data_IF_207009336406
#
_entry.id   IF_207009336406
#
_cell.length_a   1.000
_cell.length_b   1.000
_cell.length_c   1.000
_cell.angle_alpha   90.00
_cell.angle_beta   90.00
_cell.angle_gamma   90.00
#
_symmetry.space_group_name_H-M   'P 1'
#
loop_
_entity.id
_entity.type
_entity.pdbx_description
1 polymer ?
#
# COMPACT_ATOMS: atom_id res chain seq x y z
N UNK A 1 15.94 -14.11 -5.62
CA UNK A 1 16.08 -12.13 -5.21
C UNK A 1 16.34 -12.45 -3.86
N UNK A 2 17.48 -12.07 -3.09
CA UNK A 2 18.18 -12.17 -1.69
C UNK A 2 17.36 -11.20 -1.20
N UNK A 3 16.69 -11.64 0.35
CA UNK A 3 16.10 -10.69 1.32
C UNK A 3 16.88 -9.09 1.32
N UNK A 4 17.98 -9.44 1.13
CA UNK A 4 17.97 -7.43 1.40
C UNK A 4 17.65 -7.04 0.42
N UNK A 5 18.11 -7.58 -1.04
CA UNK A 5 17.74 -6.65 -2.51
C UNK A 5 16.27 -6.31 -2.75
N UNK A 6 15.40 -7.16 -1.85
CA UNK A 6 14.07 -7.03 -1.84
C UNK A 6 13.33 -5.88 -1.16
N UNK A 7 14.17 -5.35 -0.10
CA UNK A 7 13.93 -5.00 1.23
C UNK A 7 14.34 -3.38 0.79
N UNK A 8 15.63 -3.21 -0.09
CA UNK A 8 16.18 -2.16 -0.03
C UNK A 8 15.24 -2.02 -1.77
N UNK A 9 14.55 -2.51 -2.50
CA UNK A 9 13.73 -2.06 -3.31
C UNK A 9 12.33 -1.82 -2.98
N UNK A 10 11.80 -2.25 -1.94
CA UNK A 10 10.65 -1.37 -1.25
C UNK A 10 11.02 -0.48 -0.45
N UNK A 11 11.71 -0.08 -0.06
CA UNK A 11 12.25 0.88 0.94
C UNK A 11 12.46 2.26 -0.35
N UNK A 12 13.42 2.11 -1.66
CA UNK A 12 13.38 2.99 -2.66
C UNK A 12 11.62 3.08 -3.28
N UNK A 13 10.93 2.04 -3.41
CA UNK A 13 9.50 2.61 -4.24
C UNK A 13 8.67 3.43 -2.77
N UNK A 14 8.55 3.01 -1.44
CA UNK A 14 8.12 3.68 -0.26
C UNK A 14 8.49 5.15 -0.34
N UNK A 15 9.83 5.77 -0.26
CA UNK A 15 10.65 6.76 -0.43
C UNK A 15 10.15 7.49 -1.47
N UNK A 16 10.02 7.26 -2.86
CA UNK A 16 9.67 8.20 -3.90
C UNK A 16 8.04 8.38 -3.73
N UNK A 17 7.15 7.15 -2.86
CA UNK A 17 6.12 7.97 -2.75
C UNK A 17 5.79 8.98 -1.86
N UNK A 18 6.70 8.91 -0.91
CA UNK A 18 6.74 9.44 0.36
C UNK A 18 7.24 11.00 -0.24
N UNK A 19 7.93 11.05 -1.17
CA UNK A 19 8.82 12.18 -1.75
C UNK A 19 7.77 12.84 -2.67
N UNK A 20 6.93 12.57 -3.38
CA UNK A 20 5.96 13.06 -4.41
C UNK A 20 4.79 13.51 -3.32
N UNK A 21 4.67 12.98 -1.75
CA UNK A 21 3.23 13.25 -0.83
C UNK A 21 2.37 12.42 -1.42
N UNK A 22 2.71 11.30 -1.98
CA UNK A 22 1.69 10.86 -2.40
C UNK A 22 1.41 9.48 -1.27
N UNK A 23 2.20 9.20 -0.22
CA UNK A 23 2.36 7.86 0.60
C UNK A 23 0.79 8.11 1.28
N UNK A 24 1.07 9.47 2.14
CA UNK A 24 0.27 9.63 2.96
C UNK A 24 -1.39 10.03 2.78
N UNK A 25 -1.31 9.96 1.50
CA UNK A 25 -3.14 10.29 1.35
C UNK A 25 -3.60 8.79 0.67
N UNK A 26 -2.51 8.45 0.06
CA UNK A 26 -3.12 6.76 -0.98
C UNK A 26 -3.08 6.03 0.55
N UNK A 27 -2.65 5.71 1.38
CA UNK A 27 -2.78 5.10 2.51
C UNK A 27 -4.32 5.12 3.19
N UNK A 28 -4.64 6.31 3.31
CA UNK A 28 -5.79 6.55 3.87
C UNK A 28 -7.06 6.06 3.24
N UNK A 29 -7.25 6.67 2.03
CA UNK A 29 -8.13 6.16 0.64
C UNK A 29 -7.84 4.41 0.66
N UNK A 30 -6.89 4.14 0.35
CA UNK A 30 -6.83 2.77 0.27
C UNK A 30 -7.60 1.81 1.26
N UNK A 31 -6.88 2.36 2.67
CA UNK A 31 -7.44 1.82 3.46
C UNK A 31 -9.00 1.53 4.19
N UNK A 32 -9.32 3.13 3.44
CA UNK A 32 -11.37 3.22 3.70
C UNK A 32 -11.89 2.42 2.67
N UNK A 33 -11.43 2.26 1.13
CA UNK A 33 -11.72 1.64 0.30
C UNK A 33 -11.47 -0.08 0.82
N UNK A 34 -10.58 -0.64 1.31
CA UNK A 34 -10.34 -2.26 1.75
C UNK A 34 -11.56 -2.21 3.13
N UNK A 35 -11.73 -1.12 3.90
CA UNK A 35 -12.30 -1.70 5.04
C UNK A 35 -13.88 -1.29 4.45
N UNK A 36 -14.13 -0.68 3.99
CA UNK A 36 -15.76 -0.81 3.08
C UNK A 36 -16.09 -1.72 2.20
N UNK A 37 -15.36 -2.72 1.64
CA UNK A 37 -15.04 -3.62 0.88
C UNK A 37 -14.79 -5.22 1.32
N UNK A 38 -14.71 -4.91 2.78
CA UNK A 38 -14.15 -6.12 3.42
C UNK A 38 -14.37 -7.69 3.09
N UNK A 39 -15.23 -7.62 2.65
CA UNK A 39 -16.09 -9.03 2.35
C UNK A 39 -15.16 -9.87 0.85
N UNK A 40 -14.93 -8.83 -0.20
CA UNK A 40 -14.58 -9.38 -1.78
C UNK A 40 -13.14 -9.01 -1.84
N UNK A 41 -12.26 -9.52 -2.29
CA UNK A 41 -11.21 -9.29 -2.99
C UNK A 41 -10.89 -8.33 -3.99
N UNK A 42 -10.13 -7.38 -3.65
CA UNK A 42 -10.53 -6.34 -4.67
C UNK A 42 -8.73 -6.45 -5.18
N UNK A 43 -9.03 -6.40 -6.91
CA UNK A 43 -8.14 -6.22 -7.82
C UNK A 43 -7.35 -4.42 -7.78
N UNK A 44 -6.29 -4.68 -7.81
CA UNK A 44 -5.33 -3.11 -7.47
C UNK A 44 -6.09 -1.94 -8.95
N UNK A 45 -6.39 -2.88 -9.67
CA UNK A 45 -7.29 -1.93 -10.98
C UNK A 45 -8.56 -1.18 -10.21
N UNK A 46 -9.67 -2.06 -9.50
CA UNK A 46 -10.65 -1.89 -8.87
C UNK A 46 -10.04 -0.46 -7.62
N UNK A 47 -9.71 -1.26 -6.88
CA UNK A 47 -9.16 0.14 -6.15
C UNK A 47 -8.32 1.30 -6.52
N UNK A 48 -7.94 1.10 -7.69
CA UNK A 48 -7.34 2.73 -8.24
C UNK A 48 -8.87 3.24 -9.13
N UNK A 49 -9.73 2.48 -10.04
CA UNK A 49 -11.47 3.22 -10.33
C UNK A 49 -11.79 3.45 -9.01
N UNK A 50 -11.57 3.17 -7.76
CA UNK A 50 -12.42 3.62 -6.84
C UNK A 50 -11.70 5.24 -6.33
N UNK A 51 -10.53 5.23 -6.47
CA UNK A 51 -9.98 6.29 -5.69
C UNK A 51 -10.28 7.88 -6.24
N UNK A 52 -10.16 8.72 -5.31
CA UNK A 52 -10.96 9.74 -5.52
C UNK A 52 -10.17 10.35 -6.86
N UNK A 53 -10.72 11.65 -7.83
CA UNK A 53 -10.51 11.22 -9.39
C UNK A 53 -9.16 12.85 -8.81
N UNK A 54 -9.07 12.96 -7.81
CA UNK A 54 -7.51 13.99 -7.16
C UNK A 54 -6.66 12.72 -7.05
N UNK A 55 -6.48 11.74 -7.05
CA UNK A 55 -5.68 10.63 -6.37
C UNK A 55 -5.19 10.03 -7.49
N UNK A 56 -6.28 9.88 -8.48
CA UNK A 56 -6.41 8.88 -9.80
C UNK A 56 -5.11 9.94 -10.79
N UNK A 57 -5.61 11.33 -10.98
CA UNK A 57 -4.63 12.35 -11.58
C UNK A 57 -3.79 12.56 -11.40
N UNK A 58 -3.22 12.90 -9.75
CA UNK A 58 -1.93 12.30 -9.08
C UNK A 58 -1.18 11.53 -9.10
N UNK A 59 -1.33 10.19 -9.00
CA UNK A 59 -0.61 8.89 -9.85
C UNK A 59 -0.30 9.12 -11.09
N UNK A 60 -1.25 9.25 -12.01
CA UNK A 60 -1.14 9.37 -13.58
C UNK A 60 -0.08 10.91 -13.87
N UNK A 61 -0.03 11.58 -13.13
CA UNK A 61 1.05 12.52 -13.17
C UNK A 61 2.37 11.94 -12.82
N UNK A 62 2.45 11.60 -11.37
CA UNK A 62 3.48 11.48 -10.85
C UNK A 62 4.54 10.00 -11.74
N UNK A 63 3.26 9.35 -12.52
CA UNK A 63 4.02 8.01 -13.20
C UNK A 63 4.28 8.27 -14.72
N UNK A 64 3.89 9.66 -15.20
CA UNK A 64 4.24 9.75 -16.61
C UNK A 64 5.33 11.00 -16.76
N UNK A 65 5.17 11.82 -15.32
CA UNK A 65 6.28 13.17 -15.31
C UNK A 65 7.81 12.07 -14.93
N UNK A 66 7.59 11.36 -13.86
CA UNK A 66 8.97 11.19 -13.43
C UNK A 66 9.18 9.83 -13.59
N UNK A 67 10.05 9.94 -14.88
CA UNK A 67 10.90 8.87 -15.28
C UNK A 67 11.12 7.70 -14.23
N UNK A 68 12.04 8.13 -13.01
CA UNK A 68 12.29 7.13 -11.75
C UNK A 68 11.10 6.47 -11.39
N UNK A 69 9.92 7.23 -11.73
CA UNK A 69 8.59 6.51 -10.97
C UNK A 69 8.21 5.55 -12.26
N UNK A 70 7.90 5.84 -13.27
CA UNK A 70 7.75 5.20 -14.53
C UNK A 70 8.19 3.58 -14.58
N UNK A 71 9.97 3.91 -14.44
CA UNK A 71 10.39 2.58 -14.53
C UNK A 71 10.25 1.80 -13.48
N UNK A 72 9.43 2.23 -11.94
CA UNK A 72 9.47 1.48 -10.52
C UNK A 72 7.97 1.21 -10.51
N UNK A 73 7.11 1.78 -11.74
CA UNK A 73 5.53 1.36 -11.51
C UNK A 73 4.99 2.25 -13.31
N UNK A 74 5.14 0.90 -13.87
CA UNK A 74 4.82 1.05 -15.41
C UNK A 74 3.40 1.54 -15.40
N UNK A 75 2.70 0.98 -14.51
CA UNK A 75 0.69 1.30 -14.71
C UNK A 75 0.60 1.89 -13.54
N UNK A 76 -0.64 2.94 -13.44
CA UNK A 76 -0.89 3.58 -12.29
C UNK A 76 -1.83 2.92 -11.03
N UNK A 77 -2.06 1.37 -11.68
CA UNK A 77 -2.77 0.50 -10.85
C UNK A 77 -1.38 -0.21 -9.86
N UNK A 78 -0.06 -0.16 -10.72
CA UNK A 78 1.19 -0.88 -9.65
C UNK A 78 1.17 0.28 -8.23
N UNK A 79 1.05 1.06 -8.57
CA UNK A 79 1.31 2.42 -7.08
C UNK A 79 0.63 1.64 -6.25
N UNK A 80 -0.97 1.60 -6.35
CA UNK A 80 -2.06 0.91 -5.72
C UNK A 80 -1.76 -0.53 -5.26
N UNK A 81 -1.02 -1.41 -5.89
CA UNK A 81 -0.78 -2.69 -5.61
C UNK A 81 0.26 -2.79 -4.55
N UNK A 82 1.00 -1.80 -5.10
CA UNK A 82 1.96 -1.56 -4.14
C UNK A 82 1.82 -1.01 -2.61
N UNK A 83 1.25 -0.40 -2.68
CA UNK A 83 0.50 0.01 -1.07
C UNK A 83 -0.41 -0.59 -0.30
N UNK A 84 -1.24 -1.31 -0.95
CA UNK A 84 -1.97 -2.50 -0.69
C UNK A 84 -0.86 -3.41 0.29
N UNK A 85 -0.27 -4.39 -1.08
CA UNK A 85 0.82 -4.93 -0.16
C UNK A 85 1.42 -4.67 1.51
N UNK A 86 1.75 -2.91 1.23
CA UNK A 86 2.56 -3.12 1.93
C UNK A 86 1.48 -2.83 3.23
N UNK A 87 0.46 -2.62 3.42
CA UNK A 87 -0.72 -2.28 3.63
C UNK A 87 -1.36 -3.73 4.52
N UNK A 88 -0.93 -4.72 3.45
CA UNK A 88 -1.55 -6.08 4.11
C UNK A 88 -0.06 -6.52 5.15
N UNK A 89 0.79 -6.68 4.49
CA UNK A 89 2.15 -6.53 5.62
C UNK A 89 2.12 -5.79 6.94
N UNK A 90 1.43 -4.98 6.89
CA UNK A 90 1.24 -3.86 8.32
C UNK A 90 0.29 -4.59 9.09
N UNK A 91 -0.98 -4.50 8.40
CA UNK A 91 -2.14 -4.94 9.22
C UNK A 91 -1.88 -6.81 9.89
N UNK A 92 -0.93 -7.56 9.04
CA UNK A 92 -1.11 -8.72 9.57
C UNK A 92 -0.02 -8.58 10.20
N UNK A 93 1.05 -7.90 10.47
CA UNK A 93 1.74 -7.30 11.94
C UNK A 93 1.14 -7.18 13.16
N UNK A 94 0.02 -6.15 12.70
CA UNK A 94 -0.53 -5.55 13.81
C UNK A 94 -2.07 -6.82 14.52
N UNK A 95 -2.56 -7.33 13.09
CA UNK A 95 -3.02 -8.88 13.80
C UNK A 95 -1.92 -9.99 14.91
N UNK A 96 -0.92 -10.30 14.20
CA UNK A 96 -0.14 -11.13 14.93
C UNK A 96 0.19 -10.04 16.55
N UNK A 97 0.43 -9.19 16.69
CA UNK A 97 0.18 -8.39 18.17
C UNK A 97 -0.71 -8.24 19.07
N UNK A 98 -2.11 -8.43 18.40
CA UNK A 98 -3.61 -8.21 19.16
C UNK A 98 -3.44 -9.65 19.24
N UNK A 99 -2.83 -10.83 19.19
CA UNK A 99 -2.37 -12.58 19.23
C UNK A 99 -1.77 -12.67 20.50
N UNK A 100 -0.51 -11.15 20.70
CA UNK A 100 0.29 -11.46 21.86
C UNK A 100 -0.11 -11.19 22.87
N UNK A 101 -1.22 -10.47 23.11
CA UNK A 101 -1.69 -9.64 24.23
C UNK A 101 -2.77 -10.65 24.66
N UNK A 102 -3.26 -11.88 24.86
CA UNK A 102 -4.85 -12.43 25.06
C UNK A 102 -4.04 -13.77 25.28
N UNK A 103 -3.36 -14.88 25.57
CA UNK A 103 -2.35 -15.67 25.80
C UNK A 103 -1.85 -15.47 27.46
N UNK A 104 -2.46 -14.88 28.74
CA UNK A 104 -1.63 -14.84 30.13
C UNK A 104 -3.19 -14.47 30.76
N UNK A 105 -4.27 -14.81 31.22
CA UNK A 105 -5.36 -15.14 32.40
C UNK A 105 -6.31 -16.22 32.45
N UNK A 106 -5.43 -17.14 32.45
CA UNK A 106 -6.17 -18.40 32.87
C UNK A 106 -5.28 -19.02 33.29
N UNK A 107 -5.11 -19.05 34.82
CA UNK A 107 -4.46 -19.99 36.14
C UNK A 107 -4.45 -19.16 37.42
N UNK A 108 -5.48 -19.55 38.03
CA UNK A 108 -5.90 -19.57 39.53
C UNK A 108 -6.83 -19.88 39.97
#
# INVERSE_FOLDING_TARGET
>A
MCVQTRTAFLNTKEMILRDNQLFSLLICEIYNTLTYHSSQPLTPKQIFDDLSPFLQSRIHYVTTQKKEVADLFPLDEDVVGFVVALLSTKIDKIKVLETEDTESYYCA
#
